data_IF_462564712776
#
_entry.id   IF_462564712776
#
_cell.length_a   1.000
_cell.length_b   1.000
_cell.length_c   1.000
_cell.angle_alpha   90.00
_cell.angle_beta   90.00
_cell.angle_gamma   90.00
#
_symmetry.space_group_name_H-M   'P 1'
#
loop_
_entity.id
_entity.type
_entity.pdbx_description
1 polymer ?
#
# COMPACT_ATOMS: atom_id res chain seq x y z
N UNK A 1 4.03 23.13 9.69
CA UNK A 1 4.95 22.22 8.59
C UNK A 1 5.65 20.51 8.95
N UNK A 2 4.65 19.78 8.82
CA UNK A 2 4.99 18.23 8.84
C UNK A 2 6.10 18.10 7.84
N UNK A 3 7.64 18.05 9.00
CA UNK A 3 8.53 17.78 7.89
C UNK A 3 8.87 16.39 7.45
N UNK A 4 9.14 16.68 5.85
CA UNK A 4 8.94 15.12 4.96
C UNK A 4 9.83 14.28 5.50
N UNK A 5 10.56 14.39 6.77
CA UNK A 5 11.28 13.83 7.11
C UNK A 5 10.24 12.65 8.42
N UNK A 6 9.20 13.05 8.75
CA UNK A 6 8.28 12.68 9.95
C UNK A 6 7.59 11.59 8.87
N UNK A 7 7.04 12.07 7.69
CA UNK A 7 6.52 11.12 7.22
C UNK A 7 7.14 9.69 6.69
N UNK A 8 7.98 9.73 5.63
CA UNK A 8 9.08 9.35 5.60
C UNK A 8 9.19 8.12 6.81
N UNK A 9 9.98 8.94 7.46
CA UNK A 9 9.76 8.16 8.83
C UNK A 9 8.81 7.14 9.17
N UNK A 10 7.62 7.75 9.55
CA UNK A 10 6.50 7.15 9.90
C UNK A 10 5.58 5.90 8.14
N UNK A 11 5.93 6.36 7.77
CA UNK A 11 6.08 5.00 6.40
C UNK A 11 6.45 4.12 6.45
N UNK A 12 7.75 4.56 6.55
CA UNK A 12 8.99 3.27 7.13
C UNK A 12 8.68 2.18 8.30
N UNK A 13 8.22 3.14 9.66
CA UNK A 13 7.52 2.19 10.55
C UNK A 13 6.39 1.58 10.39
N UNK A 14 5.78 2.16 9.26
CA UNK A 14 4.38 1.18 9.04
C UNK A 14 5.23 -0.25 8.37
N UNK A 15 5.72 0.00 7.38
CA UNK A 15 6.42 -0.85 6.39
C UNK A 15 7.13 -1.75 7.40
N UNK A 16 7.40 -1.52 8.06
CA UNK A 16 8.25 -2.67 9.00
C UNK A 16 7.31 -3.45 9.68
N UNK A 17 6.15 -2.63 10.34
CA UNK A 17 5.23 -3.25 10.96
C UNK A 17 4.62 -4.32 10.12
N UNK A 18 3.65 -4.17 8.90
CA UNK A 18 3.51 -4.58 7.97
C UNK A 18 4.15 -6.03 7.44
N UNK A 19 5.23 -6.08 7.58
CA UNK A 19 6.13 -6.89 7.05
C UNK A 19 6.43 -8.15 8.39
N UNK A 20 6.61 -7.54 9.05
CA UNK A 20 6.87 -8.05 10.42
C UNK A 20 5.61 -9.14 10.18
N UNK A 21 4.21 -7.98 10.65
CA UNK A 21 2.93 -9.10 11.15
C UNK A 21 2.12 -10.10 9.64
N UNK A 22 3.18 -9.67 8.87
CA UNK A 22 2.78 -11.10 7.47
C UNK A 22 4.08 -11.91 7.77
N UNK A 23 5.16 -11.82 7.87
CA UNK A 23 6.16 -12.97 8.32
C UNK A 23 5.97 -13.86 9.52
N UNK A 24 4.80 -13.19 10.47
CA UNK A 24 4.97 -13.80 11.47
C UNK A 24 3.25 -15.20 11.18
N UNK A 25 2.27 -14.19 10.78
CA UNK A 25 1.60 -14.67 10.07
C UNK A 25 1.63 -16.10 9.30
N UNK A 26 2.59 -15.76 8.29
CA UNK A 26 2.83 -17.08 7.31
C UNK A 26 3.92 -18.37 8.08
N UNK A 27 4.90 -17.73 9.01
CA UNK A 27 5.32 -18.38 10.13
C UNK A 27 4.77 -19.32 10.98
N UNK A 28 3.53 -18.86 11.30
CA UNK A 28 2.87 -19.45 12.38
C UNK A 28 1.85 -20.57 11.86
N UNK A 29 1.64 -20.54 10.32
CA UNK A 29 1.19 -21.89 9.16
C UNK A 29 2.29 -22.41 9.12
N UNK A 30 3.50 -22.05 8.19
CA UNK A 30 4.15 -23.29 7.50
C UNK A 30 5.78 -23.44 8.69
N UNK A 31 5.69 -22.89 9.74
CA UNK A 31 6.91 -22.92 10.76
C UNK A 31 8.36 -23.35 9.91
N UNK A 32 8.42 -22.76 8.90
CA UNK A 32 9.66 -22.29 7.91
C UNK A 32 9.43 -20.66 7.95
N UNK A 33 10.69 -20.28 8.41
CA UNK A 33 11.48 -19.14 7.95
C UNK A 33 11.57 -18.91 6.62
N UNK A 34 12.33 -19.51 5.76
CA UNK A 34 12.68 -18.71 4.44
C UNK A 34 11.55 -18.37 3.66
N UNK A 35 10.50 -19.65 3.60
CA UNK A 35 9.35 -19.40 3.20
C UNK A 35 8.42 -18.11 3.40
N UNK A 36 8.70 -18.07 5.19
CA UNK A 36 7.73 -16.38 5.38
C UNK A 36 8.51 -15.47 5.10
N UNK A 37 9.87 -15.24 4.96
CA UNK A 37 10.44 -13.85 4.19
C UNK A 37 10.38 -13.63 2.86
N UNK A 38 10.12 -14.94 2.37
CA UNK A 38 9.97 -14.92 0.68
C UNK A 38 8.12 -14.19 0.62
N UNK A 39 7.13 -15.00 0.92
CA UNK A 39 5.46 -14.42 1.17
C UNK A 39 5.94 -13.31 1.61
N UNK A 40 6.56 -12.63 2.83
CA UNK A 40 6.03 -11.63 3.41
C UNK A 40 6.41 -10.22 2.08
N UNK A 41 7.49 -10.49 1.25
CA UNK A 41 8.17 -10.03 0.58
C UNK A 41 7.22 -9.54 -0.71
N UNK A 42 6.73 -10.87 -1.23
CA UNK A 42 5.83 -11.13 -2.62
C UNK A 42 4.42 -10.56 -2.03
N UNK A 43 4.32 -10.75 -0.81
CA UNK A 43 2.72 -10.48 -0.55
C UNK A 43 2.89 -8.77 -0.64
N UNK A 44 4.13 -8.10 -0.13
CA UNK A 44 3.38 -6.32 0.47
C UNK A 44 4.23 -6.03 -1.30
N UNK A 45 4.89 -6.60 -2.39
CA UNK A 45 5.27 -6.65 -3.62
C UNK A 45 3.14 -6.19 -4.59
N UNK A 46 2.82 -7.61 -4.40
CA UNK A 46 1.67 -7.56 -4.99
C UNK A 46 0.53 -6.62 -4.17
N UNK A 47 0.28 -6.03 -2.92
CA UNK A 47 -0.25 -5.27 -2.78
C UNK A 47 0.05 -3.78 -3.37
N UNK A 48 1.27 -3.45 -2.79
CA UNK A 48 1.72 -2.73 -4.32
C UNK A 48 1.19 -2.39 -6.03
N UNK A 49 1.53 -3.72 -6.38
CA UNK A 49 1.32 -3.35 -7.49
C UNK A 49 -0.70 -3.47 -7.70
N UNK A 50 -0.90 -4.51 -6.86
CA UNK A 50 -3.06 -4.01 -6.51
C UNK A 50 -3.64 -2.74 -6.74
N UNK A 51 -2.34 -2.19 -5.49
CA UNK A 51 -3.02 -0.48 -5.16
C UNK A 51 -2.93 0.17 -6.43
N UNK A 52 -1.91 0.05 -7.14
CA UNK A 52 -1.43 0.68 -8.52
C UNK A 52 -2.81 0.55 -9.50
N UNK A 53 -3.05 -0.91 -10.07
CA UNK A 53 -4.22 -0.78 -10.72
C UNK A 53 -5.86 -0.77 -10.13
N UNK A 54 -5.78 -0.35 -8.82
CA UNK A 54 -7.20 0.12 -8.36
C UNK A 54 -6.75 1.48 -8.67
N UNK A 55 -6.04 1.99 -7.88
CA UNK A 55 -5.93 3.42 -8.49
C UNK A 55 -6.07 4.15 -9.93
N UNK A 56 -5.36 3.18 -10.72
CA UNK A 56 -5.57 3.36 -12.42
C UNK A 56 -7.11 3.13 -12.92
N UNK A 57 -7.50 1.64 -12.22
CA UNK A 57 -9.29 1.88 -12.94
C UNK A 57 -10.11 2.91 -12.18
N UNK A 58 -9.70 2.81 -10.52
CA UNK A 58 -10.63 4.04 -10.27
C UNK A 58 -10.43 4.94 -11.08
N UNK A 59 -9.70 6.03 -11.36
CA UNK A 59 -8.95 7.35 -12.14
C UNK A 59 -9.75 7.17 -13.68
N UNK A 60 -9.61 6.19 -13.92
CA UNK A 60 -10.51 5.59 -15.50
C UNK A 60 -12.05 5.72 -15.12
N UNK A 61 -12.84 5.42 -13.95
CA UNK A 61 -14.16 5.69 -13.63
C UNK A 61 -13.86 6.89 -13.54
N UNK A 62 -14.98 8.00 -13.88
CA UNK A 62 -15.68 9.42 -13.52
C UNK A 62 -16.05 9.42 -12.35
N UNK A 63 -16.48 8.37 -11.82
CA UNK A 63 -17.51 8.00 -10.49
C UNK A 63 -17.31 9.08 -9.19
N UNK A 64 -17.92 10.19 -9.39
CA UNK A 64 -17.64 11.52 -8.38
C UNK A 64 -17.22 12.71 -9.14
N UNK A 65 -16.47 12.88 -10.23
CA UNK A 65 -16.13 14.01 -11.04
C UNK A 65 -17.53 15.36 -11.24
N UNK A 66 -17.72 16.08 -10.04
CA UNK A 66 -18.28 17.09 -10.29
C UNK A 66 -17.55 17.77 -11.57
N UNK A 67 -18.09 18.15 -12.82
CA UNK A 67 -18.08 18.80 -13.64
C UNK A 67 -17.75 20.47 -13.19
N UNK A 68 -17.02 20.55 -13.37
CA UNK A 68 -16.29 22.28 -12.68
C UNK A 68 -17.35 23.05 -13.60
N UNK A 69 -18.08 23.44 -13.73
CA UNK A 69 -19.54 24.62 -14.43
C UNK A 69 -18.23 25.35 -14.65
N UNK A 70 -17.53 25.80 -15.60
CA UNK A 70 -16.72 27.25 -16.02
C UNK A 70 -18.04 28.16 -16.32
N UNK A 71 -18.24 29.18 -15.03
CA UNK A 71 -18.50 30.60 -14.78
C UNK A 71 -17.82 31.54 -15.65
N UNK A 72 -18.31 31.86 -16.68
CA UNK A 72 -18.26 32.45 -17.43
C UNK A 72 -18.64 33.67 -17.38
N UNK A 73 -18.09 34.36 -16.32
CA UNK A 73 -18.47 35.74 -16.23
C UNK A 73 -17.08 36.92 -16.30
#
# INVERSE_FOLDING_TARGET
MDSRKRSIVKTLTWRLIAVSVTMIVVYSYNKNIQESIIVSFVANGIKMLLYYWHERVWNNLSFGRRVAVKKDI
#
